data_IF_352957279168
#
_entry.id   IF_352957279168
#
_cell.length_a   1.000
_cell.length_b   1.000
_cell.length_c   1.000
_cell.angle_alpha   90.00
_cell.angle_beta   90.00
_cell.angle_gamma   90.00
#
_symmetry.space_group_name_H-M   'P 1'
#
loop_
_entity.id
_entity.type
_entity.pdbx_description
1 polymer ?
2 polymer ?
3 water ?
#
# COMPACT_ATOMS: atom_id res chain seq x y z
N UNK A 1 -30.52 21.79 -4.69
CA UNK A 1 -30.78 20.46 -5.31
C UNK A 1 -31.75 20.59 -6.48
N UNK A 2 -31.70 19.61 -7.38
CA UNK A 2 -32.63 19.46 -8.48
C UNK A 2 -32.57 18.03 -8.98
N UNK A 3 -33.42 17.69 -9.94
CA UNK A 3 -33.50 16.32 -10.44
C UNK A 3 -32.24 15.88 -11.15
N UNK A 4 -31.73 16.72 -12.05
CA UNK A 4 -30.45 16.40 -12.65
C UNK A 4 -29.29 16.66 -11.68
N UNK A 5 -28.17 16.03 -11.94
CA UNK A 5 -26.99 16.08 -11.08
C UNK A 5 -25.83 16.81 -11.70
N UNK A 6 -25.60 16.55 -12.99
CA UNK A 6 -24.40 17.08 -13.66
C UNK A 6 -24.65 17.64 -15.06
N UNK A 7 -23.75 18.54 -15.48
CA UNK A 7 -23.69 19.03 -16.84
C UNK A 7 -22.35 18.61 -17.39
N UNK A 8 -22.36 17.78 -18.46
CA UNK A 8 -21.09 17.37 -19.04
C UNK A 8 -20.42 18.52 -19.80
N UNK A 9 -19.10 18.59 -19.76
CA UNK A 9 -18.38 19.55 -20.58
C UNK A 9 -18.46 19.12 -22.05
N UNK A 10 -18.22 20.05 -22.95
CA UNK A 10 -18.48 19.85 -24.38
C UNK A 10 -18.04 18.50 -24.99
N UNK A 11 -16.76 18.09 -24.84
CA UNK A 11 -16.39 16.85 -25.54
C UNK A 11 -17.13 15.62 -25.00
N UNK A 12 -17.42 15.62 -23.70
CA UNK A 12 -18.21 14.55 -23.12
C UNK A 12 -19.67 14.63 -23.56
N UNK A 13 -20.22 15.84 -23.67
CA UNK A 13 -21.59 16.01 -24.17
C UNK A 13 -21.72 15.40 -25.57
N UNK A 14 -20.75 15.68 -26.43
CA UNK A 14 -20.70 15.07 -27.77
C UNK A 14 -20.74 13.56 -27.75
N UNK A 15 -19.97 12.94 -26.85
CA UNK A 15 -19.96 11.49 -26.74
C UNK A 15 -21.34 10.98 -26.34
N UNK A 16 -21.96 11.63 -25.35
CA UNK A 16 -23.26 11.19 -24.83
C UNK A 16 -24.33 11.35 -25.90
N UNK A 17 -24.33 12.48 -26.60
CA UNK A 17 -25.24 12.66 -27.74
C UNK A 17 -25.03 11.58 -28.82
N UNK A 18 -23.77 11.26 -29.14
CA UNK A 18 -23.46 10.20 -30.12
C UNK A 18 -24.05 8.85 -29.73
N UNK A 19 -24.17 8.60 -28.43
CA UNK A 19 -24.77 7.36 -27.91
C UNK A 19 -26.30 7.42 -27.81
N UNK A 20 -26.89 8.56 -28.15
CA UNK A 20 -28.36 8.70 -28.12
C UNK A 20 -28.93 9.45 -26.92
N UNK A 21 -28.06 10.06 -26.11
CA UNK A 21 -28.54 10.85 -24.96
C UNK A 21 -29.19 12.13 -25.49
N UNK A 22 -30.28 12.55 -24.86
CA UNK A 22 -30.98 13.77 -25.26
C UNK A 22 -30.90 14.83 -24.17
N UNK A 23 -30.65 16.06 -24.57
CA UNK A 23 -30.58 17.20 -23.67
C UNK A 23 -29.17 17.44 -23.24
N UNK A 24 -28.98 18.23 -22.21
CA UNK A 24 -27.61 18.49 -21.81
C UNK A 24 -27.33 18.59 -20.32
N UNK A 25 -28.28 18.17 -19.49
CA UNK A 25 -28.02 17.89 -18.10
C UNK A 25 -28.58 16.51 -17.78
N UNK A 26 -27.91 15.83 -16.85
CA UNK A 26 -28.15 14.41 -16.63
C UNK A 26 -27.98 14.01 -15.17
N UNK A 27 -28.55 12.85 -14.83
CA UNK A 27 -28.17 12.15 -13.60
C UNK A 27 -26.91 11.38 -13.89
N UNK A 28 -26.14 11.04 -12.87
CA UNK A 28 -24.90 10.32 -13.09
C UNK A 28 -25.20 8.95 -13.70
N UNK A 29 -26.31 8.32 -13.28
CA UNK A 29 -26.74 7.07 -13.90
C UNK A 29 -26.88 7.16 -15.42
N UNK A 30 -27.47 8.25 -15.89
CA UNK A 30 -27.67 8.45 -17.31
C UNK A 30 -26.31 8.60 -18.00
N UNK A 31 -25.39 9.35 -17.40
CA UNK A 31 -24.03 9.53 -17.94
C UNK A 31 -23.34 8.18 -18.11
N UNK A 32 -23.38 7.36 -17.06
CA UNK A 32 -22.74 6.03 -17.10
C UNK A 32 -23.37 5.13 -18.16
N UNK A 33 -24.70 5.13 -18.24
CA UNK A 33 -25.42 4.32 -19.23
C UNK A 33 -25.04 4.70 -20.65
N UNK A 34 -25.14 5.98 -20.97
CA UNK A 34 -24.81 6.43 -22.32
C UNK A 34 -23.32 6.31 -22.68
N UNK A 35 -22.42 6.46 -21.69
CA UNK A 35 -21.00 6.25 -21.96
C UNK A 35 -20.76 4.78 -22.32
N UNK A 36 -21.41 3.87 -21.59
CA UNK A 36 -21.33 2.44 -21.91
C UNK A 36 -21.90 2.17 -23.29
N UNK A 37 -23.03 2.81 -23.62
CA UNK A 37 -23.66 2.62 -24.94
C UNK A 37 -22.73 3.06 -26.07
N UNK A 38 -22.11 4.22 -25.92
CA UNK A 38 -21.11 4.74 -26.85
C UNK A 38 -20.00 3.73 -27.15
N UNK A 39 -19.40 3.21 -26.09
CA UNK A 39 -18.34 2.20 -26.20
C UNK A 39 -18.87 0.94 -26.91
N UNK A 40 -20.08 0.54 -26.58
CA UNK A 40 -20.71 -0.64 -27.21
C UNK A 40 -20.95 -0.48 -28.70
N UNK A 41 -21.55 0.64 -29.11
CA UNK A 41 -21.92 0.84 -30.51
C UNK A 41 -20.79 1.38 -31.39
N UNK A 42 -19.81 2.05 -30.80
CA UNK A 42 -18.57 2.34 -31.51
C UNK A 42 -17.65 1.11 -31.53
N UNK A 43 -18.02 0.08 -30.77
CA UNK A 43 -17.23 -1.15 -30.64
C UNK A 43 -15.76 -0.87 -30.33
N UNK A 44 -15.54 -0.08 -29.27
CA UNK A 44 -14.19 0.25 -28.81
C UNK A 44 -13.58 -0.81 -27.89
N UNK A 45 -14.41 -1.70 -27.35
CA UNK A 45 -13.91 -2.80 -26.51
C UNK A 45 -13.32 -3.93 -27.36
N UNK A 46 -12.36 -4.66 -26.81
CA UNK A 46 -11.75 -5.76 -27.54
C UNK A 46 -12.72 -6.95 -27.56
N UNK A 47 -13.10 -7.41 -28.74
CA UNK A 47 -14.00 -8.57 -28.88
C UNK A 47 -13.55 -9.79 -28.06
N UNK A 48 -12.24 -10.03 -28.04
CA UNK A 48 -11.66 -11.16 -27.30
C UNK A 48 -11.55 -10.90 -25.80
N UNK A 49 -11.20 -9.66 -25.43
CA UNK A 49 -10.91 -9.30 -24.06
C UNK A 49 -11.75 -8.08 -23.68
N UNK A 50 -13.00 -8.32 -23.30
CA UNK A 50 -14.04 -7.27 -23.33
C UNK A 50 -14.03 -6.31 -22.13
N UNK A 51 -13.14 -6.53 -21.17
CA UNK A 51 -12.91 -5.52 -20.13
C UNK A 51 -12.03 -4.40 -20.68
N UNK A 52 -11.31 -4.68 -21.77
CA UNK A 52 -10.40 -3.71 -22.37
C UNK A 52 -11.08 -2.86 -23.42
N UNK A 53 -10.98 -1.55 -23.22
CA UNK A 53 -11.51 -0.55 -24.12
C UNK A 53 -10.34 0.15 -24.78
N UNK A 54 -10.28 0.09 -26.10
CA UNK A 54 -9.25 0.79 -26.88
C UNK A 54 -9.85 2.07 -27.45
N UNK A 55 -9.46 3.19 -26.84
CA UNK A 55 -10.06 4.50 -27.13
C UNK A 55 -9.08 5.47 -27.82
N UNK A 56 -7.86 5.00 -28.10
CA UNK A 56 -6.90 5.79 -28.85
C UNK A 56 -7.47 6.16 -30.21
N UNK A 57 -7.34 7.43 -30.57
CA UNK A 57 -7.88 7.93 -31.84
C UNK A 57 -9.37 8.24 -31.81
N UNK A 58 -10.00 8.04 -30.65
CA UNK A 58 -11.38 8.43 -30.44
C UNK A 58 -11.40 9.62 -29.51
N UNK A 59 -12.45 10.42 -29.59
CA UNK A 59 -12.63 11.53 -28.66
C UNK A 59 -12.61 11.07 -27.18
N UNK A 60 -13.11 9.86 -26.91
CA UNK A 60 -13.07 9.30 -25.55
C UNK A 60 -11.62 9.15 -25.04
N UNK A 61 -10.72 8.68 -25.91
CA UNK A 61 -9.29 8.57 -25.58
C UNK A 61 -8.65 9.92 -25.34
N UNK A 62 -9.01 10.91 -26.17
CA UNK A 62 -8.64 12.33 -25.95
C UNK A 62 -9.01 12.76 -24.54
N UNK A 63 -10.26 12.51 -24.18
CA UNK A 63 -10.78 12.85 -22.85
C UNK A 63 -10.07 12.13 -21.70
N UNK A 64 -9.85 10.83 -21.88
CA UNK A 64 -9.16 10.04 -20.86
C UNK A 64 -7.66 10.33 -20.83
N UNK A 65 -7.11 10.81 -21.94
CA UNK A 65 -5.66 10.98 -22.07
C UNK A 65 -4.96 9.64 -22.06
N UNK A 66 -5.52 8.70 -22.81
CA UNK A 66 -5.14 7.29 -22.77
C UNK A 66 -5.49 6.61 -24.06
N UNK A 67 -4.67 5.63 -24.43
CA UNK A 67 -4.94 4.77 -25.60
C UNK A 67 -5.91 3.64 -25.24
N UNK A 68 -5.97 3.29 -23.95
CA UNK A 68 -6.88 2.25 -23.49
C UNK A 68 -7.13 2.31 -21.99
N UNK A 69 -8.14 1.58 -21.55
CA UNK A 69 -8.37 1.40 -20.14
C UNK A 69 -9.14 0.11 -19.90
N UNK A 70 -9.13 -0.36 -18.66
CA UNK A 70 -9.86 -1.56 -18.29
C UNK A 70 -11.06 -1.22 -17.42
N UNK A 71 -12.23 -1.73 -17.80
CA UNK A 71 -13.42 -1.56 -16.93
C UNK A 71 -13.27 -2.29 -15.58
N UNK A 72 -12.36 -3.25 -15.49
CA UNK A 72 -12.01 -3.88 -14.20
C UNK A 72 -11.06 -3.04 -13.32
N UNK A 73 -10.44 -2.00 -13.89
CA UNK A 73 -9.68 -1.01 -13.12
C UNK A 73 -10.09 0.38 -13.64
N UNK A 74 -11.33 0.80 -13.33
CA UNK A 74 -11.92 1.99 -13.96
C UNK A 74 -11.49 3.34 -13.40
N UNK A 75 -10.48 3.41 -12.55
CA UNK A 75 -10.12 4.70 -11.93
C UNK A 75 -9.84 5.85 -12.93
N UNK A 76 -9.21 5.59 -14.09
CA UNK A 76 -9.05 6.72 -15.04
C UNK A 76 -10.36 7.20 -15.67
N UNK A 77 -11.35 6.32 -15.72
CA UNK A 77 -12.69 6.67 -16.18
C UNK A 77 -13.28 7.65 -15.18
N UNK A 78 -13.14 7.33 -13.89
CA UNK A 78 -13.70 8.19 -12.85
C UNK A 78 -12.95 9.50 -12.72
N UNK A 79 -11.62 9.47 -12.89
CA UNK A 79 -10.82 10.69 -13.01
C UNK A 79 -11.38 11.63 -14.08
N UNK A 80 -11.60 11.07 -15.27
CA UNK A 80 -12.08 11.84 -16.39
C UNK A 80 -13.46 12.42 -16.09
N UNK A 81 -14.35 11.60 -15.54
CA UNK A 81 -15.70 12.04 -15.18
C UNK A 81 -15.73 13.15 -14.14
N UNK A 82 -14.83 13.07 -13.15
CA UNK A 82 -14.72 14.14 -12.16
C UNK A 82 -14.29 15.46 -12.78
N UNK A 83 -13.44 15.38 -13.79
CA UNK A 83 -12.96 16.55 -14.51
C UNK A 83 -13.92 17.10 -15.56
N UNK A 84 -14.83 16.25 -16.06
CA UNK A 84 -15.66 16.61 -17.23
C UNK A 84 -17.18 16.66 -16.98
N UNK A 85 -17.57 16.49 -15.72
CA UNK A 85 -18.95 16.64 -15.29
C UNK A 85 -18.95 17.79 -14.29
N UNK A 86 -19.72 18.83 -14.59
CA UNK A 86 -19.84 19.96 -13.69
C UNK A 86 -21.08 19.78 -12.85
N UNK A 87 -20.94 19.87 -11.53
CA UNK A 87 -22.11 19.64 -10.69
C UNK A 87 -23.08 20.79 -10.86
N UNK A 88 -24.36 20.42 -10.84
CA UNK A 88 -25.42 21.33 -10.56
C UNK A 88 -25.64 21.05 -9.08
N UNK B 3 -15.41 -12.55 -20.16
CA UNK B 3 -16.70 -11.80 -19.94
C UNK B 3 -17.35 -10.90 -21.02
N UNK B 4 -18.53 -10.33 -20.74
CA UNK B 4 -19.26 -9.48 -21.69
C UNK B 4 -19.15 -8.01 -21.31
N UNK B 5 -18.79 -7.15 -22.27
CA UNK B 5 -18.61 -5.73 -21.95
C UNK B 5 -19.76 -5.14 -21.15
N UNK B 6 -20.99 -5.33 -21.64
CA UNK B 6 -22.15 -4.72 -21.00
C UNK B 6 -22.33 -5.24 -19.58
N UNK B 7 -22.08 -6.53 -19.38
CA UNK B 7 -22.14 -7.12 -18.04
C UNK B 7 -21.10 -6.52 -17.08
N UNK B 8 -19.87 -6.29 -17.56
CA UNK B 8 -18.85 -5.63 -16.74
C UNK B 8 -19.23 -4.16 -16.47
N UNK B 9 -19.70 -3.49 -17.51
CA UNK B 9 -20.03 -2.07 -17.41
C UNK B 9 -21.14 -1.82 -16.39
N UNK B 10 -22.14 -2.69 -16.39
CA UNK B 10 -23.27 -2.59 -15.47
C UNK B 10 -22.87 -2.67 -13.99
N UNK B 11 -21.75 -3.33 -13.72
CA UNK B 11 -21.23 -3.47 -12.36
C UNK B 11 -20.58 -2.19 -11.82
N UNK B 12 -20.26 -1.23 -12.68
CA UNK B 12 -19.61 0.01 -12.25
C UNK B 12 -20.48 0.88 -11.32
N UNK B 13 -19.93 1.31 -10.19
CA UNK B 13 -20.65 2.22 -9.32
C UNK B 13 -20.75 3.64 -9.88
N UNK B 14 -21.63 4.45 -9.30
CA UNK B 14 -21.65 5.89 -9.55
C UNK B 14 -20.56 6.54 -8.72
N UNK C 1 35.86 0.36 25.39
CA UNK C 1 34.68 -0.14 26.16
C UNK C 1 35.08 -1.48 26.74
N UNK C 2 34.83 -1.65 28.04
CA UNK C 2 35.09 -2.88 28.77
C UNK C 2 33.90 -3.84 28.56
N UNK C 3 34.11 -4.88 27.76
CA UNK C 3 33.02 -5.74 27.29
C UNK C 3 32.26 -6.49 28.40
N UNK C 4 32.93 -6.75 29.53
CA UNK C 4 32.27 -7.39 30.68
C UNK C 4 31.67 -6.42 31.69
N UNK C 5 31.74 -5.11 31.41
CA UNK C 5 31.17 -4.09 32.28
C UNK C 5 30.72 -2.88 31.47
N UNK C 6 29.52 -2.94 30.91
CA UNK C 6 28.97 -1.78 30.20
C UNK C 6 27.74 -1.22 30.89
N UNK C 7 27.62 0.11 30.84
CA UNK C 7 26.50 0.84 31.45
C UNK C 7 25.62 1.47 30.35
N UNK C 8 24.53 0.78 29.95
CA UNK C 8 23.74 1.35 28.85
C UNK C 8 23.14 2.71 29.17
N UNK C 9 23.13 3.60 28.19
CA UNK C 9 22.44 4.87 28.32
C UNK C 9 20.93 4.62 28.42
N UNK C 10 20.22 5.61 28.92
CA UNK C 10 18.83 5.48 29.37
C UNK C 10 17.89 4.84 28.35
N UNK C 11 17.80 5.39 27.12
CA UNK C 11 16.89 4.82 26.13
C UNK C 11 17.18 3.35 25.81
N UNK C 12 18.46 2.99 25.66
CA UNK C 12 18.82 1.59 25.41
C UNK C 12 18.44 0.71 26.60
N UNK C 13 18.56 1.26 27.81
CA UNK C 13 18.29 0.52 29.04
C UNK C 13 16.81 0.12 29.16
N UNK C 14 15.92 1.02 28.79
CA UNK C 14 14.48 0.73 28.71
C UNK C 14 14.20 -0.45 27.78
N UNK C 15 14.80 -0.40 26.60
CA UNK C 15 14.68 -1.48 25.63
C UNK C 15 15.08 -2.79 26.29
N UNK C 16 16.26 -2.80 26.90
CA UNK C 16 16.77 -4.01 27.54
C UNK C 16 15.83 -4.48 28.65
N UNK C 17 15.34 -3.54 29.45
CA UNK C 17 14.40 -3.85 30.55
C UNK C 17 13.12 -4.50 29.99
N UNK C 18 12.59 -3.94 28.90
CA UNK C 18 11.37 -4.47 28.30
C UNK C 18 11.55 -5.91 27.81
N UNK C 19 12.79 -6.28 27.47
CA UNK C 19 13.14 -7.66 27.12
C UNK C 19 13.47 -8.53 28.35
N UNK C 20 13.34 -7.94 29.54
CA UNK C 20 13.50 -8.68 30.80
C UNK C 20 14.81 -8.50 31.53
N UNK C 21 15.65 -7.57 31.08
CA UNK C 21 16.97 -7.35 31.70
C UNK C 21 16.84 -6.70 33.08
N UNK C 22 17.74 -7.09 33.99
CA UNK C 22 17.68 -6.65 35.39
C UNK C 22 18.99 -5.94 35.75
N UNK C 23 18.87 -4.71 36.23
CA UNK C 23 20.03 -3.94 36.67
C UNK C 23 20.49 -2.92 35.64
N UNK C 24 21.66 -2.34 35.88
CA UNK C 24 22.19 -1.29 35.01
C UNK C 24 23.60 -1.53 34.46
N UNK C 25 24.18 -2.69 34.80
CA UNK C 25 25.49 -3.07 34.32
C UNK C 25 25.41 -4.45 33.73
N UNK C 26 25.93 -4.59 32.52
CA UNK C 26 25.85 -5.85 31.82
C UNK C 26 27.16 -6.14 31.13
N UNK C 27 27.31 -7.38 30.71
CA UNK C 27 28.32 -7.70 29.72
C UNK C 27 27.71 -7.28 28.37
N UNK C 28 28.54 -7.31 27.33
CA UNK C 28 28.05 -7.07 25.96
C UNK C 28 27.24 -8.28 25.48
N UNK C 29 27.69 -9.49 25.82
CA UNK C 29 26.91 -10.71 25.60
C UNK C 29 25.47 -10.52 26.07
N UNK C 30 25.31 -10.04 27.30
CA UNK C 30 23.98 -9.78 27.88
C UNK C 30 23.18 -8.76 27.09
N UNK C 31 23.79 -7.60 26.84
CA UNK C 31 23.13 -6.52 26.10
C UNK C 31 22.58 -7.02 24.77
N UNK C 32 23.39 -7.78 24.04
CA UNK C 32 22.99 -8.37 22.77
C UNK C 32 21.88 -9.41 22.94
N UNK C 33 22.02 -10.29 23.93
CA UNK C 33 20.98 -11.29 24.20
C UNK C 33 19.64 -10.59 24.32
N UNK C 34 19.55 -9.64 25.23
CA UNK C 34 18.30 -8.93 25.51
C UNK C 34 17.80 -8.05 24.38
N UNK C 35 18.72 -7.51 23.58
CA UNK C 35 18.34 -6.81 22.37
C UNK C 35 17.60 -7.73 21.42
N UNK C 36 18.12 -8.95 21.31
CA UNK C 36 17.55 -9.98 20.47
C UNK C 36 16.18 -10.39 20.97
N UNK C 37 16.04 -10.46 22.30
CA UNK C 37 14.76 -10.83 22.94
C UNK C 37 13.70 -9.74 22.76
N UNK C 38 14.10 -8.48 22.79
CA UNK C 38 13.22 -7.35 22.51
C UNK C 38 12.66 -7.36 21.09
N UNK C 39 13.54 -7.48 20.11
CA UNK C 39 13.15 -7.61 18.69
C UNK C 39 12.19 -8.79 18.46
N UNK C 40 12.48 -9.92 19.10
CA UNK C 40 11.63 -11.11 19.03
C UNK C 40 10.26 -10.86 19.66
N UNK C 41 10.20 -10.26 20.86
CA UNK C 41 8.91 -10.09 21.55
C UNK C 41 8.04 -9.02 20.91
N UNK C 42 8.65 -7.99 20.31
CA UNK C 42 7.87 -7.00 19.56
C UNK C 42 7.70 -7.40 18.10
N UNK C 43 8.29 -8.54 17.71
CA UNK C 43 8.18 -9.11 16.39
C UNK C 43 8.59 -8.09 15.29
N UNK C 44 9.79 -7.54 15.46
CA UNK C 44 10.28 -6.47 14.56
C UNK C 44 11.05 -7.04 13.38
N UNK C 45 11.45 -8.30 13.46
CA UNK C 45 12.05 -8.96 12.31
C UNK C 45 10.95 -9.31 11.32
N UNK C 46 11.29 -9.27 10.04
CA UNK C 46 10.34 -9.64 9.01
C UNK C 46 10.11 -11.16 9.02
N UNK C 47 8.84 -11.57 9.03
CA UNK C 47 8.46 -13.01 9.07
C UNK C 47 9.10 -13.81 7.94
N UNK C 48 9.26 -13.18 6.78
CA UNK C 48 9.69 -13.87 5.58
C UNK C 48 11.20 -13.77 5.39
N UNK C 49 11.75 -12.58 5.64
CA UNK C 49 13.20 -12.35 5.56
C UNK C 49 13.72 -11.99 6.94
N UNK C 50 14.00 -13.01 7.75
CA UNK C 50 14.11 -12.82 9.20
C UNK C 50 15.44 -12.15 9.63
N UNK C 51 16.35 -11.93 8.69
CA UNK C 51 17.55 -11.14 8.96
C UNK C 51 17.26 -9.64 8.93
N UNK C 52 16.11 -9.24 8.39
CA UNK C 52 15.73 -7.84 8.32
C UNK C 52 14.91 -7.44 9.53
N UNK C 53 15.34 -6.37 10.19
CA UNK C 53 14.58 -5.77 11.28
C UNK C 53 13.99 -4.44 10.82
N UNK C 54 12.66 -4.31 10.92
CA UNK C 54 11.96 -3.07 10.57
C UNK C 54 11.47 -2.44 11.86
N UNK C 55 12.04 -1.28 12.18
CA UNK C 55 11.93 -0.74 13.53
C UNK C 55 11.52 0.72 13.51
N UNK C 56 11.02 1.19 12.38
CA UNK C 56 10.53 2.54 12.24
C UNK C 56 9.32 2.73 13.14
N UNK C 57 9.27 3.85 13.84
CA UNK C 57 8.22 4.10 14.81
C UNK C 57 8.36 3.40 16.16
N UNK C 58 9.42 2.59 16.32
CA UNK C 58 9.80 2.01 17.61
C UNK C 58 10.94 2.84 18.22
N UNK C 59 11.07 2.80 19.54
CA UNK C 59 12.24 3.43 20.18
C UNK C 59 13.55 2.90 19.59
N UNK C 60 13.59 1.63 19.22
CA UNK C 60 14.79 1.05 18.64
C UNK C 60 15.19 1.78 17.35
N UNK C 61 14.21 2.11 16.51
CA UNK C 61 14.45 2.85 15.27
C UNK C 61 14.97 4.25 15.53
N UNK C 62 14.37 4.93 16.51
CA UNK C 62 14.85 6.25 16.95
C UNK C 62 16.32 6.20 17.38
N UNK C 63 16.68 5.22 18.20
CA UNK C 63 18.08 5.07 18.64
C UNK C 63 19.02 4.84 17.48
N UNK C 64 18.62 3.95 16.55
CA UNK C 64 19.40 3.61 15.37
C UNK C 64 19.46 4.72 14.36
N UNK C 65 18.46 5.60 14.38
CA UNK C 65 18.27 6.64 13.38
C UNK C 65 17.95 6.05 12.01
N UNK C 66 17.21 4.93 12.02
CA UNK C 66 16.90 4.15 10.82
C UNK C 66 15.49 3.54 10.89
N UNK C 67 14.96 3.20 9.73
CA UNK C 67 13.69 2.48 9.65
C UNK C 67 13.90 0.98 9.69
N UNK C 68 15.12 0.55 9.34
CA UNK C 68 15.44 -0.85 9.18
C UNK C 68 16.93 -1.09 9.37
N UNK C 69 17.29 -2.33 9.63
CA UNK C 69 18.69 -2.81 9.54
C UNK C 69 18.70 -4.32 9.31
N UNK C 70 19.82 -4.83 8.80
CA UNK C 70 20.03 -6.25 8.53
C UNK C 70 20.94 -6.81 9.59
N UNK C 71 20.54 -7.93 10.22
CA UNK C 71 21.46 -8.59 11.18
C UNK C 71 22.67 -9.20 10.46
N UNK C 72 22.58 -9.40 9.13
CA UNK C 72 23.75 -9.82 8.34
C UNK C 72 24.75 -8.70 7.99
N UNK C 73 24.32 -7.44 8.10
CA UNK C 73 25.17 -6.26 7.86
C UNK C 73 24.95 -5.27 9.02
N UNK C 74 25.36 -5.66 10.25
CA UNK C 74 24.94 -5.00 11.48
C UNK C 74 25.61 -3.67 11.89
N UNK C 75 26.31 -2.99 10.98
CA UNK C 75 27.00 -1.74 11.33
C UNK C 75 26.17 -0.67 12.05
N UNK C 76 24.94 -0.37 11.57
CA UNK C 76 24.20 0.67 12.26
C UNK C 76 23.84 0.32 13.72
N UNK C 77 23.74 -0.97 14.00
CA UNK C 77 23.47 -1.44 15.36
C UNK C 77 24.68 -1.14 16.26
N UNK C 78 25.87 -1.45 15.75
CA UNK C 78 27.10 -1.19 16.51
C UNK C 78 27.37 0.31 16.65
N UNK C 79 27.05 1.11 15.63
CA UNK C 79 27.11 2.57 15.77
C UNK C 79 26.25 3.05 16.94
N UNK C 80 25.02 2.55 17.03
CA UNK C 80 24.14 2.93 18.13
C UNK C 80 24.72 2.48 19.48
N UNK C 81 25.18 1.25 19.53
CA UNK C 81 25.71 0.66 20.76
C UNK C 81 26.94 1.40 21.29
N UNK C 82 27.85 1.81 20.39
CA UNK C 82 29.04 2.57 20.81
C UNK C 82 28.66 3.89 21.45
N UNK C 83 27.62 4.53 20.90
CA UNK C 83 27.10 5.78 21.42
C UNK C 83 26.26 5.62 22.69
N UNK C 84 25.71 4.43 22.91
CA UNK C 84 24.77 4.20 24.02
C UNK C 84 25.24 3.25 25.11
N UNK C 85 26.51 2.84 25.05
CA UNK C 85 27.14 2.17 26.18
C UNK C 85 28.17 3.18 26.70
N UNK C 86 27.72 4.07 27.58
CA UNK C 86 28.46 5.30 27.94
C UNK C 86 28.94 5.28 29.39
N UNK D 3 16.45 -18.70 6.96
CA UNK D 3 16.92 -18.78 8.38
C UNK D 3 15.94 -18.12 9.36
N UNK D 4 15.99 -18.60 10.60
CA UNK D 4 15.20 -18.07 11.70
C UNK D 4 15.94 -16.89 12.35
N UNK D 5 15.20 -15.89 12.82
CA UNK D 5 15.80 -14.68 13.43
C UNK D 5 16.80 -15.01 14.55
N UNK D 6 16.36 -15.79 15.53
CA UNK D 6 17.22 -16.12 16.67
C UNK D 6 18.49 -16.85 16.24
N UNK D 7 18.37 -17.70 15.23
CA UNK D 7 19.53 -18.44 14.70
C UNK D 7 20.55 -17.48 14.08
N UNK D 8 20.05 -16.47 13.36
CA UNK D 8 20.90 -15.42 12.78
C UNK D 8 21.51 -14.49 13.83
N UNK D 9 20.67 -14.04 14.77
CA UNK D 9 21.10 -13.12 15.83
C UNK D 9 22.23 -13.68 16.70
N UNK D 10 22.18 -14.98 16.98
CA UNK D 10 23.21 -15.66 17.81
C UNK D 10 24.60 -15.65 17.20
N UNK D 11 24.69 -15.47 15.87
CA UNK D 11 25.97 -15.45 15.18
C UNK D 11 26.72 -14.12 15.34
N UNK D 12 26.04 -13.08 15.86
CA UNK D 12 26.72 -11.80 16.13
C UNK D 12 27.71 -11.96 17.28
N UNK D 13 28.78 -11.13 17.29
CA UNK D 13 29.77 -11.09 18.37
C UNK D 13 29.17 -11.28 19.78
N UNK E 1 -25.95 6.60 12.82
CA UNK E 1 -24.84 7.21 12.02
C UNK E 1 -25.25 7.29 10.56
N UNK E 2 -25.08 8.47 9.97
CA UNK E 2 -25.34 8.70 8.55
C UNK E 2 -24.12 8.31 7.77
N UNK E 3 -24.17 7.15 7.15
CA UNK E 3 -23.00 6.49 6.60
C UNK E 3 -22.40 7.16 5.39
N UNK E 4 -23.05 8.20 4.89
CA UNK E 4 -22.48 8.95 3.78
C UNK E 4 -21.57 10.07 4.22
N UNK E 5 -21.70 10.37 5.52
CA UNK E 5 -21.20 11.64 6.09
C UNK E 5 -20.65 11.54 7.46
N UNK E 6 -19.73 10.56 7.63
CA UNK E 6 -19.16 10.39 8.99
C UNK E 6 -17.94 11.32 9.20
N UNK E 7 -17.75 11.77 10.44
CA UNK E 7 -16.66 12.63 10.84
C UNK E 7 -15.80 11.86 11.83
N UNK E 8 -14.72 11.22 11.35
CA UNK E 8 -13.84 10.50 12.25
C UNK E 8 -13.26 11.36 13.37
N UNK E 9 -13.22 10.80 14.58
CA UNK E 9 -12.54 11.44 15.68
C UNK E 9 -11.03 11.47 15.43
N UNK E 10 -10.37 12.41 16.09
CA UNK E 10 -8.94 12.64 15.97
C UNK E 10 -8.04 11.41 15.71
N UNK E 11 -8.00 10.44 16.63
CA UNK E 11 -7.04 9.35 16.39
C UNK E 11 -7.36 8.54 15.15
N UNK E 12 -8.64 8.39 14.83
CA UNK E 12 -9.01 7.72 13.58
C UNK E 12 -8.65 8.56 12.35
N UNK E 13 -8.82 9.88 12.44
CA UNK E 13 -8.40 10.77 11.37
C UNK E 13 -6.89 10.65 11.09
N UNK E 14 -6.11 10.58 12.16
CA UNK E 14 -4.66 10.37 12.08
C UNK E 14 -4.34 9.15 11.24
N UNK E 15 -5.01 8.04 11.59
CA UNK E 15 -4.89 6.75 10.89
C UNK E 15 -5.25 6.87 9.42
N UNK E 16 -6.42 7.45 9.12
CA UNK E 16 -6.85 7.56 7.74
C UNK E 16 -5.88 8.44 6.93
N UNK E 17 -5.50 9.57 7.50
CA UNK E 17 -4.56 10.48 6.82
C UNK E 17 -3.24 9.81 6.53
N UNK E 18 -2.73 9.04 7.49
CA UNK E 18 -1.50 8.25 7.28
C UNK E 18 -1.62 7.31 6.06
N UNK E 19 -2.84 6.87 5.77
CA UNK E 19 -3.10 5.97 4.63
C UNK E 19 -3.41 6.72 3.33
N UNK E 20 -3.36 8.05 3.36
CA UNK E 20 -3.58 8.89 2.17
C UNK E 20 -4.92 9.59 2.08
N UNK E 21 -5.78 9.42 3.09
CA UNK E 21 -7.10 10.04 3.11
C UNK E 21 -6.97 11.56 3.16
N UNK E 22 -7.89 12.23 2.47
CA UNK E 22 -7.91 13.69 2.42
C UNK E 22 -9.22 14.20 3.02
N UNK E 23 -9.11 15.21 3.87
CA UNK E 23 -10.29 15.89 4.41
C UNK E 23 -10.72 15.32 5.75
N UNK E 24 -11.91 15.71 6.18
CA UNK E 24 -12.40 15.34 7.52
C UNK E 24 -13.75 14.65 7.53
N UNK E 25 -14.46 14.66 6.41
CA UNK E 25 -15.71 13.94 6.26
C UNK E 25 -15.49 12.85 5.22
N UNK E 26 -16.20 11.74 5.41
CA UNK E 26 -16.00 10.55 4.60
C UNK E 26 -17.29 9.76 4.50
N UNK E 27 -17.37 8.86 3.53
CA UNK E 27 -18.34 7.78 3.55
C UNK E 27 -17.73 6.62 4.36
N UNK E 28 -18.58 5.74 4.87
CA UNK E 28 -18.08 4.55 5.55
C UNK E 28 -17.23 3.71 4.61
N UNK E 29 -17.63 3.62 3.34
CA UNK E 29 -16.82 2.93 2.34
C UNK E 29 -15.39 3.47 2.27
N UNK E 30 -15.27 4.78 2.21
CA UNK E 30 -13.96 5.45 2.24
C UNK E 30 -13.17 5.17 3.51
N UNK E 31 -13.83 5.24 4.67
CA UNK E 31 -13.18 4.90 5.93
C UNK E 31 -12.61 3.47 5.87
N UNK E 32 -13.45 2.53 5.43
CA UNK E 32 -13.03 1.12 5.35
C UNK E 32 -11.86 0.95 4.38
N UNK E 33 -11.94 1.63 3.24
CA UNK E 33 -10.90 1.53 2.24
C UNK E 33 -9.56 2.01 2.78
N UNK E 34 -9.54 3.21 3.36
CA UNK E 34 -8.28 3.77 3.91
C UNK E 34 -7.77 3.03 5.14
N UNK E 35 -8.67 2.49 5.95
CA UNK E 35 -8.25 1.66 7.09
C UNK E 35 -7.51 0.41 6.58
N UNK E 36 -8.01 -0.18 5.50
CA UNK E 36 -7.37 -1.31 4.86
C UNK E 36 -5.99 -0.95 4.34
N UNK E 37 -5.89 0.22 3.71
CA UNK E 37 -4.59 0.69 3.19
C UNK E 37 -3.60 0.98 4.31
N UNK E 38 -4.10 1.52 5.42
CA UNK E 38 -3.29 1.71 6.61
C UNK E 38 -2.69 0.38 7.12
N UNK E 39 -3.53 -0.64 7.24
CA UNK E 39 -3.06 -1.95 7.72
C UNK E 39 -2.01 -2.53 6.78
N UNK E 40 -2.19 -2.29 5.48
CA UNK E 40 -1.26 -2.76 4.46
C UNK E 40 0.07 -1.98 4.56
N UNK E 41 -0.01 -0.66 4.68
CA UNK E 41 1.20 0.18 4.65
C UNK E 41 2.00 0.05 5.95
N UNK E 42 1.32 -0.19 7.08
CA UNK E 42 1.99 -0.50 8.33
C UNK E 42 2.33 -2.00 8.44
N UNK E 43 1.90 -2.80 7.46
CA UNK E 43 2.15 -4.24 7.42
C UNK E 43 1.77 -4.94 8.73
N UNK E 44 0.50 -4.77 9.11
CA UNK E 44 0.04 -5.27 10.40
C UNK E 44 -0.68 -6.61 10.24
N UNK E 45 -1.01 -6.99 9.00
CA UNK E 45 -1.57 -8.33 8.79
C UNK E 45 -0.45 -9.40 8.86
N UNK E 46 -0.81 -10.58 9.36
CA UNK E 46 0.10 -11.72 9.36
C UNK E 46 0.29 -12.19 7.92
N UNK E 47 1.54 -12.46 7.50
CA UNK E 47 1.81 -12.82 6.10
C UNK E 47 1.28 -14.20 5.73
N UNK E 48 1.14 -15.06 6.73
CA UNK E 48 0.68 -16.44 6.56
C UNK E 48 -0.84 -16.51 6.61
N UNK E 49 -1.39 -15.95 7.68
CA UNK E 49 -2.81 -15.95 7.95
C UNK E 49 -3.29 -14.51 7.82
N UNK E 50 -3.58 -14.10 6.61
CA UNK E 50 -3.71 -12.66 6.35
C UNK E 50 -5.02 -12.07 6.84
N UNK E 51 -5.90 -12.88 7.44
CA UNK E 51 -7.09 -12.35 8.12
C UNK E 51 -6.77 -11.85 9.53
N UNK E 52 -5.60 -12.22 10.05
CA UNK E 52 -5.18 -11.81 11.38
C UNK E 52 -4.40 -10.50 11.30
N UNK E 53 -4.82 -9.53 12.10
CA UNK E 53 -4.19 -8.23 12.17
C UNK E 53 -3.66 -8.06 13.58
N UNK E 54 -2.34 -7.87 13.69
CA UNK E 54 -1.66 -7.70 14.96
C UNK E 54 -1.17 -6.26 15.02
N UNK E 55 -1.87 -5.47 15.83
CA UNK E 55 -1.78 -4.01 15.84
C UNK E 55 -1.43 -3.45 17.22
N UNK E 56 -1.01 -4.32 18.15
CA UNK E 56 -0.56 -3.86 19.45
C UNK E 56 0.74 -3.11 19.23
N UNK E 57 0.90 -1.97 19.89
CA UNK E 57 2.07 -1.12 19.61
C UNK E 57 1.81 -0.04 18.56
N UNK E 58 0.70 -0.18 17.83
CA UNK E 58 0.27 0.80 16.85
C UNK E 58 -0.89 1.60 17.44
N UNK E 59 -1.10 2.82 16.94
CA UNK E 59 -2.27 3.58 17.35
C UNK E 59 -3.57 2.79 17.14
N UNK E 60 -3.63 2.00 16.07
CA UNK E 60 -4.82 1.18 15.83
C UNK E 60 -5.12 0.25 17.01
N UNK E 61 -4.08 -0.40 17.53
CA UNK E 61 -4.23 -1.25 18.71
C UNK E 61 -4.72 -0.47 19.92
N UNK E 62 -4.20 0.73 20.11
CA UNK E 62 -4.63 1.59 21.21
C UNK E 62 -6.13 1.93 21.10
N UNK E 63 -6.57 2.34 19.92
CA UNK E 63 -7.99 2.58 19.67
C UNK E 63 -8.87 1.34 19.85
N UNK E 64 -8.39 0.19 19.40
CA UNK E 64 -9.13 -1.06 19.57
C UNK E 64 -9.15 -1.54 21.02
N UNK E 65 -8.13 -1.18 21.77
CA UNK E 65 -7.89 -1.79 23.09
C UNK E 65 -7.50 -3.25 23.01
N UNK E 66 -6.80 -3.62 21.93
CA UNK E 66 -6.44 -5.02 21.66
C UNK E 66 -5.09 -5.13 20.98
N UNK E 67 -4.42 -6.28 21.15
CA UNK E 67 -3.24 -6.63 20.35
C UNK E 67 -3.58 -7.13 18.94
N UNK E 68 -4.82 -7.58 18.73
CA UNK E 68 -5.19 -8.26 17.50
C UNK E 68 -6.68 -8.25 17.23
N UNK E 69 -7.03 -8.41 15.96
CA UNK E 69 -8.38 -8.83 15.56
C UNK E 69 -8.31 -9.64 14.25
N UNK E 70 -9.41 -10.33 13.93
CA UNK E 70 -9.55 -11.06 12.69
C UNK E 70 -10.52 -10.36 11.78
N UNK E 71 -10.15 -10.22 10.51
CA UNK E 71 -11.07 -9.57 9.58
C UNK E 71 -12.26 -10.50 9.25
N UNK E 72 -12.14 -11.78 9.60
CA UNK E 72 -13.26 -12.73 9.50
C UNK E 72 -14.21 -12.70 10.70
N UNK E 73 -13.79 -12.08 11.81
CA UNK E 73 -14.59 -11.90 13.02
C UNK E 73 -14.46 -10.42 13.47
N UNK E 74 -14.92 -9.48 12.62
CA UNK E 74 -14.53 -8.08 12.78
C UNK E 74 -15.29 -7.27 13.83
N UNK E 75 -16.10 -7.92 14.66
CA UNK E 75 -16.84 -7.25 15.74
C UNK E 75 -16.06 -6.17 16.53
N UNK E 76 -14.83 -6.46 16.97
CA UNK E 76 -14.05 -5.46 17.72
C UNK E 76 -13.69 -4.23 16.91
N UNK E 77 -13.43 -4.43 15.62
CA UNK E 77 -13.19 -3.29 14.72
C UNK E 77 -14.43 -2.41 14.66
N UNK E 78 -15.59 -3.03 14.48
CA UNK E 78 -16.83 -2.24 14.41
C UNK E 78 -17.15 -1.54 15.72
N UNK E 79 -16.91 -2.21 16.87
CA UNK E 79 -17.03 -1.56 18.18
C UNK E 79 -16.24 -0.26 18.22
N UNK E 80 -14.99 -0.30 17.74
CA UNK E 80 -14.13 0.88 17.74
C UNK E 80 -14.67 1.96 16.78
N UNK E 81 -15.03 1.55 15.57
CA UNK E 81 -15.50 2.49 14.53
C UNK E 81 -16.74 3.26 14.96
N UNK E 82 -17.69 2.55 15.58
CA UNK E 82 -18.91 3.17 16.11
C UNK E 82 -18.58 4.26 17.11
N UNK E 83 -17.57 4.03 17.94
CA UNK E 83 -17.13 4.98 18.94
C UNK E 83 -16.38 6.15 18.33
N UNK E 84 -15.72 5.91 17.21
CA UNK E 84 -14.84 6.92 16.60
C UNK E 84 -15.45 7.64 15.37
N UNK E 85 -16.69 7.34 15.03
CA UNK E 85 -17.36 7.93 13.87
C UNK E 85 -18.58 8.69 14.30
N UNK E 86 -18.73 8.65 15.64
CA UNK E 86 -19.69 9.63 16.23
C UNK E 86 -18.78 10.78 16.76
N UNK F 2 -4.22 -20.41 0.58
CA UNK F 2 -4.99 -19.41 1.18
C UNK F 2 -5.53 -18.16 0.57
N UNK F 3 -5.39 -17.04 1.30
CA UNK F 3 -6.26 -15.88 1.12
C UNK F 3 -5.43 -14.61 1.30
N UNK F 4 -5.74 -13.61 0.50
CA UNK F 4 -5.01 -12.38 0.50
C UNK F 4 -5.71 -11.40 1.46
N UNK F 5 -4.93 -10.57 2.15
CA UNK F 5 -5.47 -9.53 3.02
C UNK F 5 -6.51 -8.70 2.28
N UNK F 6 -6.16 -8.13 1.12
CA UNK F 6 -7.08 -7.24 0.41
C UNK F 6 -8.41 -7.90 0.01
N UNK F 7 -8.36 -9.14 -0.46
CA UNK F 7 -9.57 -9.89 -0.83
C UNK F 7 -10.46 -10.07 0.40
N UNK F 8 -9.86 -10.51 1.50
CA UNK F 8 -10.59 -10.67 2.77
C UNK F 8 -11.15 -9.34 3.24
N UNK F 9 -10.36 -8.27 3.14
CA UNK F 9 -10.77 -6.95 3.60
C UNK F 9 -11.95 -6.42 2.77
N UNK F 10 -11.88 -6.63 1.45
CA UNK F 10 -12.93 -6.27 0.50
C UNK F 10 -14.29 -6.87 0.82
N UNK F 11 -14.29 -8.03 1.48
CA UNK F 11 -15.54 -8.66 1.88
C UNK F 11 -16.23 -7.99 3.07
N UNK F 12 -15.54 -7.08 3.76
CA UNK F 12 -16.19 -6.28 4.78
C UNK F 12 -17.26 -5.42 4.09
N UNK F 13 -18.38 -5.17 4.76
CA UNK F 13 -19.45 -4.31 4.23
C UNK F 13 -19.04 -2.84 3.97
N UNK G 1 18.98 19.56 -0.42
CA UNK G 1 19.38 18.64 -1.52
C UNK G 1 20.36 17.58 -1.03
N UNK G 2 20.30 16.39 -1.63
CA UNK G 2 21.21 15.30 -1.30
C UNK G 2 21.23 14.34 -2.47
N UNK G 3 22.09 13.34 -2.39
CA UNK G 3 22.25 12.37 -3.47
C UNK G 3 20.99 11.50 -3.68
N UNK G 4 20.44 10.97 -2.60
CA UNK G 4 19.23 10.17 -2.70
C UNK G 4 18.04 11.09 -2.87
N UNK G 5 16.97 10.52 -3.41
CA UNK G 5 15.76 11.25 -3.78
C UNK G 5 14.53 10.86 -2.97
N UNK G 6 14.43 9.59 -2.60
CA UNK G 6 13.21 9.05 -2.03
C UNK G 6 13.50 8.02 -0.94
N UNK G 7 12.56 7.95 0.01
CA UNK G 7 12.48 6.89 0.99
C UNK G 7 11.22 6.07 0.67
N UNK G 8 11.37 4.78 0.37
CA UNK G 8 10.18 3.95 0.15
C UNK G 8 9.41 3.64 1.44
N UNK G 9 8.09 3.68 1.38
CA UNK G 9 7.29 3.23 2.53
C UNK G 9 7.51 1.75 2.80
N UNK G 10 7.26 1.32 4.03
CA UNK G 10 7.57 -0.04 4.47
C UNK G 10 7.30 -1.17 3.46
N UNK G 11 6.07 -1.31 2.91
CA UNK G 11 5.83 -2.44 2.00
C UNK G 11 6.74 -2.45 0.75
N UNK G 12 6.97 -1.26 0.19
CA UNK G 12 7.88 -1.13 -0.94
C UNK G 12 9.34 -1.31 -0.52
N UNK G 13 9.70 -0.83 0.66
CA UNK G 13 11.06 -1.02 1.17
C UNK G 13 11.34 -2.53 1.28
N UNK G 14 10.35 -3.30 1.76
CA UNK G 14 10.54 -4.74 1.88
C UNK G 14 10.79 -5.45 0.55
N UNK G 15 9.99 -5.09 -0.46
CA UNK G 15 10.17 -5.52 -1.83
C UNK G 15 11.58 -5.20 -2.37
N UNK G 16 12.01 -3.96 -2.21
CA UNK G 16 13.32 -3.55 -2.71
C UNK G 16 14.44 -4.36 -2.02
N UNK G 17 14.31 -4.53 -0.70
CA UNK G 17 15.24 -5.36 0.08
C UNK G 17 15.26 -6.80 -0.40
N UNK G 18 14.08 -7.36 -0.65
CA UNK G 18 14.00 -8.73 -1.19
C UNK G 18 14.72 -8.88 -2.54
N UNK G 19 14.77 -7.80 -3.32
CA UNK G 19 15.47 -7.81 -4.61
C UNK G 19 16.97 -7.54 -4.49
N UNK G 20 17.44 -7.31 -3.28
CA UNK G 20 18.86 -7.12 -2.98
C UNK G 20 19.29 -5.68 -2.79
N UNK G 21 18.34 -4.74 -2.69
CA UNK G 21 18.67 -3.34 -2.47
C UNK G 21 19.24 -3.15 -1.08
N UNK G 22 20.27 -2.31 -0.99
CA UNK G 22 20.92 -2.02 0.27
C UNK G 22 20.57 -0.60 0.71
N UNK G 23 20.30 -0.45 2.00
CA UNK G 23 19.95 0.84 2.58
C UNK G 23 18.46 1.07 2.54
N UNK G 24 18.04 2.29 2.86
CA UNK G 24 16.62 2.61 2.89
C UNK G 24 16.23 3.96 2.27
N UNK G 25 17.20 4.59 1.61
CA UNK G 25 16.90 5.71 0.72
C UNK G 25 17.61 5.50 -0.61
N UNK G 26 16.98 6.00 -1.67
CA UNK G 26 17.32 5.62 -3.01
C UNK G 26 17.14 6.75 -4.03
N UNK G 27 17.71 6.55 -5.21
CA UNK G 27 17.33 7.36 -6.36
C UNK G 27 16.11 6.70 -6.98
N UNK G 28 15.34 7.45 -7.78
CA UNK G 28 14.20 6.86 -8.45
C UNK G 28 14.65 5.77 -9.41
N UNK G 29 15.79 6.00 -10.07
CA UNK G 29 16.39 5.00 -10.93
C UNK G 29 16.60 3.65 -10.22
N UNK G 30 17.17 3.70 -9.03
CA UNK G 30 17.40 2.50 -8.22
C UNK G 30 16.11 1.77 -7.85
N UNK G 31 15.07 2.53 -7.51
CA UNK G 31 13.77 1.93 -7.14
C UNK G 31 13.23 1.17 -8.35
N UNK G 32 13.21 1.83 -9.50
CA UNK G 32 12.77 1.19 -10.74
C UNK G 32 13.58 -0.07 -11.01
N UNK G 33 14.90 0.01 -10.89
CA UNK G 33 15.74 -1.16 -11.11
C UNK G 33 15.39 -2.33 -10.18
N UNK G 34 15.32 -2.06 -8.88
CA UNK G 34 15.10 -3.11 -7.90
C UNK G 34 13.67 -3.66 -7.93
N UNK G 35 12.71 -2.84 -8.34
CA UNK G 35 11.33 -3.32 -8.50
C UNK G 35 11.30 -4.33 -9.66
N UNK G 36 11.98 -4.01 -10.77
CA UNK G 36 12.14 -4.97 -11.85
C UNK G 36 12.83 -6.27 -11.42
N UNK G 37 13.91 -6.15 -10.66
CA UNK G 37 14.65 -7.29 -10.15
C UNK G 37 13.78 -8.19 -9.26
N UNK G 38 12.94 -7.56 -8.45
CA UNK G 38 12.02 -8.29 -7.57
C UNK G 38 11.09 -9.15 -8.40
N UNK G 39 10.47 -8.54 -9.39
CA UNK G 39 9.56 -9.25 -10.28
C UNK G 39 10.23 -10.46 -10.94
N UNK G 40 11.46 -10.28 -11.41
CA UNK G 40 12.24 -11.39 -11.97
C UNK G 40 12.59 -12.47 -10.97
N UNK G 41 13.10 -12.11 -9.80
CA UNK G 41 13.57 -13.14 -8.87
C UNK G 41 12.39 -13.92 -8.27
N UNK G 42 11.25 -13.25 -8.09
CA UNK G 42 10.04 -13.89 -7.58
C UNK G 42 9.25 -14.58 -8.71
N UNK G 43 9.70 -14.38 -9.95
CA UNK G 43 9.09 -15.00 -11.13
C UNK G 43 7.60 -14.67 -11.23
N UNK G 44 7.27 -13.38 -11.14
CA UNK G 44 5.88 -12.94 -11.18
C UNK G 44 5.37 -12.68 -12.60
N UNK G 45 6.29 -12.53 -13.55
CA UNK G 45 5.90 -12.31 -14.94
C UNK G 45 5.43 -13.62 -15.57
N UNK G 46 4.44 -13.51 -16.44
CA UNK G 46 3.92 -14.66 -17.19
C UNK G 46 5.06 -15.14 -18.07
N UNK G 47 5.37 -16.42 -18.00
CA UNK G 47 6.57 -16.94 -18.68
C UNK G 47 6.44 -16.89 -20.20
N UNK G 48 5.21 -16.87 -20.68
CA UNK G 48 4.91 -16.83 -22.12
C UNK G 48 4.65 -15.42 -22.66
N UNK G 49 3.85 -14.64 -21.93
CA UNK G 49 3.58 -13.27 -22.28
C UNK G 49 4.24 -12.40 -21.23
N UNK G 50 5.53 -12.12 -21.41
CA UNK G 50 6.38 -11.57 -20.36
C UNK G 50 6.14 -10.10 -19.99
N UNK G 51 5.23 -9.44 -20.69
CA UNK G 51 4.77 -8.10 -20.29
C UNK G 51 3.74 -8.13 -19.16
N UNK G 52 3.12 -9.28 -18.95
CA UNK G 52 2.10 -9.42 -17.91
C UNK G 52 2.75 -9.82 -16.60
N UNK G 53 2.37 -9.16 -15.51
CA UNK G 53 2.89 -9.45 -14.18
C UNK G 53 1.72 -9.87 -13.30
N UNK G 54 1.84 -11.08 -12.74
CA UNK G 54 0.80 -11.64 -11.89
C UNK G 54 1.27 -11.54 -10.46
N UNK G 55 0.77 -10.50 -9.80
CA UNK G 55 1.21 -10.10 -8.46
C UNK G 55 0.17 -10.45 -7.40
N UNK G 56 -0.97 -11.00 -7.80
CA UNK G 56 -2.02 -11.35 -6.84
C UNK G 56 -1.50 -12.35 -5.82
N UNK G 57 -1.71 -12.07 -4.54
CA UNK G 57 -1.20 -12.93 -3.48
C UNK G 57 0.23 -12.63 -3.06
N UNK G 58 0.92 -11.79 -3.83
CA UNK G 58 2.25 -11.29 -3.45
C UNK G 58 2.11 -9.96 -2.73
N UNK G 59 3.08 -9.59 -1.89
CA UNK G 59 3.11 -8.23 -1.31
C UNK G 59 2.99 -7.14 -2.39
N UNK G 60 3.57 -7.38 -3.57
CA UNK G 60 3.46 -6.43 -4.67
C UNK G 60 1.99 -6.19 -5.07
N UNK G 61 1.21 -7.27 -5.09
CA UNK G 61 -0.23 -7.13 -5.37
C UNK G 61 -1.01 -6.41 -4.28
N UNK G 62 -0.63 -6.61 -3.03
CA UNK G 62 -1.22 -5.82 -1.92
C UNK G 62 -0.89 -4.34 -2.05
N UNK G 63 0.37 -4.04 -2.38
CA UNK G 63 0.85 -2.67 -2.57
C UNK G 63 0.15 -1.98 -3.73
N UNK G 64 -0.03 -2.71 -4.82
CA UNK G 64 -0.68 -2.18 -6.00
C UNK G 64 -2.21 -2.23 -5.90
N UNK G 65 -2.73 -3.09 -5.03
CA UNK G 65 -4.16 -3.33 -4.95
C UNK G 65 -4.78 -4.04 -6.15
N UNK G 66 -3.99 -4.84 -6.87
CA UNK G 66 -4.42 -5.49 -8.12
C UNK G 66 -3.86 -6.91 -8.21
N UNK G 67 -4.54 -7.78 -8.95
CA UNK G 67 -4.05 -9.15 -9.19
C UNK G 67 -2.94 -9.22 -10.23
N UNK G 68 -2.92 -8.23 -11.13
CA UNK G 68 -2.01 -8.25 -12.24
C UNK G 68 -1.94 -6.90 -12.92
N UNK G 69 -0.87 -6.69 -13.66
CA UNK G 69 -0.72 -5.53 -14.51
C UNK G 69 0.17 -5.85 -15.71
N UNK G 70 0.17 -4.93 -16.67
CA UNK G 70 0.98 -5.03 -17.88
C UNK G 70 2.06 -3.96 -17.81
N UNK G 71 3.32 -4.33 -18.06
CA UNK G 71 4.39 -3.32 -18.13
C UNK G 71 4.29 -2.52 -19.44
N UNK G 72 3.39 -2.93 -20.35
CA UNK G 72 3.05 -2.12 -21.53
C UNK G 72 1.97 -1.07 -21.24
N UNK G 73 1.34 -1.18 -20.07
CA UNK G 73 0.32 -0.24 -19.60
C UNK G 73 0.65 0.10 -18.14
N UNK G 74 1.78 0.79 -17.90
CA UNK G 74 2.37 0.89 -16.55
C UNK G 74 1.72 1.86 -15.56
N UNK G 75 0.62 2.52 -15.93
CA UNK G 75 -0.05 3.49 -15.05
C UNK G 75 -0.20 3.07 -13.57
N UNK G 76 -0.67 1.84 -13.30
CA UNK G 76 -0.86 1.42 -11.90
C UNK G 76 0.45 1.43 -11.10
N UNK G 77 1.54 1.17 -11.81
CA UNK G 77 2.86 1.18 -11.21
C UNK G 77 3.23 2.58 -10.76
N UNK G 78 3.07 3.56 -11.65
CA UNK G 78 3.43 4.93 -11.33
C UNK G 78 2.52 5.55 -10.25
N UNK G 79 1.24 5.19 -10.26
CA UNK G 79 0.33 5.58 -9.18
C UNK G 79 0.88 5.11 -7.84
N UNK G 80 1.23 3.83 -7.78
CA UNK G 80 1.76 3.22 -6.58
C UNK G 80 3.04 3.89 -6.12
N UNK G 81 3.95 4.16 -7.05
CA UNK G 81 5.23 4.78 -6.69
C UNK G 81 5.05 6.18 -6.12
N UNK G 82 4.13 6.97 -6.70
CA UNK G 82 3.86 8.31 -6.19
C UNK G 82 3.37 8.28 -4.75
N UNK G 83 2.55 7.28 -4.43
CA UNK G 83 2.00 7.10 -3.10
C UNK G 83 2.97 6.47 -2.10
N UNK G 84 3.96 5.73 -2.58
CA UNK G 84 4.81 4.94 -1.68
C UNK G 84 6.28 5.32 -1.67
N UNK G 85 6.64 6.31 -2.49
CA UNK G 85 7.96 6.93 -2.44
C UNK G 85 7.77 8.32 -1.85
N UNK G 86 8.40 8.54 -0.70
CA UNK G 86 8.40 9.82 -0.04
C UNK G 86 9.63 10.60 -0.51
N UNK G 87 9.40 11.69 -1.24
CA UNK G 87 10.46 12.60 -1.66
C UNK G 87 11.15 13.22 -0.45
N UNK G 88 12.46 13.08 -0.37
CA UNK G 88 13.25 13.57 0.76
C UNK G 88 13.31 15.11 0.77
N UNK H 4 10.64 -9.84 -24.05
CA UNK H 4 11.34 -10.26 -22.79
C UNK H 4 10.94 -9.28 -21.67
N UNK H 5 10.67 -9.81 -20.46
CA UNK H 5 10.27 -8.94 -19.35
C UNK H 5 11.28 -7.82 -19.15
N UNK H 6 12.57 -8.16 -19.13
CA UNK H 6 13.61 -7.18 -18.84
C UNK H 6 13.78 -6.13 -19.94
N UNK H 7 13.53 -6.53 -21.19
CA UNK H 7 13.53 -5.62 -22.33
C UNK H 7 12.45 -4.57 -22.16
N UNK H 8 11.23 -5.03 -21.84
CA UNK H 8 10.12 -4.13 -21.60
C UNK H 8 10.39 -3.23 -20.38
N UNK H 9 10.88 -3.84 -19.30
CA UNK H 9 11.10 -3.11 -18.06
C UNK H 9 12.09 -1.95 -18.23
N UNK H 10 13.18 -2.20 -18.96
CA UNK H 10 14.23 -1.20 -19.21
C UNK H 10 13.75 0.07 -19.88
N UNK H 11 12.68 -0.04 -20.66
CA UNK H 11 12.11 1.10 -21.40
C UNK H 11 11.18 1.98 -20.57
N UNK H 12 10.87 1.56 -19.34
CA UNK H 12 10.00 2.35 -18.48
C UNK H 12 10.72 3.61 -17.99
N UNK H 13 10.11 4.80 -18.19
CA UNK H 13 10.73 6.02 -17.67
C UNK H 13 10.60 6.10 -16.16
N UNK H 14 11.36 7.00 -15.53
CA UNK H 14 11.28 7.19 -14.09
C UNK H 14 10.00 7.93 -13.70
#
# INVERSE_FOLDING_TARGET
IQINQVRPKLPLLKILHAAGAQGEMFTVKEVMHYLGQYIMVKQLYDQQEQHMVYCGGDLLGELLGRQSFSVKDPSPLYDMLRKNLVTLAT
SQETFSDLWKLLPEN
IQINQVRPKLPLLKILHAAGAQGEMFTVKEVMHYLGQYIMVKQLYDQQEQHMVYCGGDLLGELLGRQSFSVKDPSPLYDMLRKNLVTLAT
SQETFSDLWKLLPEN
IQINQVRPKLPLLKILHAAGAQGEMFTVKEVMHYLGQYIMVKQLYDQQEQHMVYCGGDLLGELLGRQSFSVKDPSPLYDMLRKNLVTLAT
SQETFSDLWKLLPEN
IQINQVRPKLPLLKILHAAGAQGEMFTVKEVMHYLGQYIMVKQLYDQQEQHMVYCGGDLLGELLGRQSFSVKDPSPLYDMLRKNLVTLAT
SQETFSDLWKLLPEN
#
